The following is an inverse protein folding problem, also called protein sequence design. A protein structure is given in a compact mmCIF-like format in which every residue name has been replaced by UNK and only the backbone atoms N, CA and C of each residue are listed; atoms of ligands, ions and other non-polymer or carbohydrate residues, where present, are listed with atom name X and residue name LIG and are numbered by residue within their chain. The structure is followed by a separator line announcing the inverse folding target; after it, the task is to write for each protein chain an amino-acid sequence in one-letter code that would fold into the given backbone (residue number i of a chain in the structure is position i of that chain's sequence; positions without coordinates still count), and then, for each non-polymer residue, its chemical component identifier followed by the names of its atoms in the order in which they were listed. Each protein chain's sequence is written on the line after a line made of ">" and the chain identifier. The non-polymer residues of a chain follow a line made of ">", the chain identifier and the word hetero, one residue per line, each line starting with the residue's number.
data_IF_688483392782
#
_entry.id   IF_688483392782
#
_cell.length_a   1.000
_cell.length_b   1.000
_cell.length_c   1.000
_cell.angle_alpha   90.00
_cell.angle_beta   90.00
_cell.angle_gamma   90.00
#
_symmetry.space_group_name_H-M   'P 1'
#
loop_
_entity.id
_entity.type
_entity.pdbx_description
1 polymer ?
#
# COMPACT_ATOMS: atom_id res chain seq x y z
N UNK A 1 -25.66 -2.21 13.51
CA UNK A 1 -25.18 -1.38 12.75
C UNK A 1 -24.23 -2.53 11.86
N UNK A 2 -24.93 -3.13 11.05
CA UNK A 2 -24.27 -4.10 10.06
C UNK A 2 -22.97 -3.24 8.98
N UNK A 3 -21.64 -3.63 9.76
CA UNK A 3 -20.69 -3.16 8.62
C UNK A 3 -20.66 -4.00 7.57
N UNK A 4 -20.96 -2.88 6.10
CA UNK A 4 -20.98 -3.72 5.23
C UNK A 4 -19.41 -4.25 5.14
N UNK A 5 -18.95 -5.65 5.07
CA UNK A 5 -17.66 -5.73 4.43
C UNK A 5 -17.86 -6.23 3.38
N UNK A 6 -16.71 -6.12 2.24
CA UNK A 6 -16.08 -5.96 0.73
C UNK A 6 -17.27 -7.07 0.23
N UNK A 7 -17.63 -8.06 1.27
CA UNK A 7 -18.13 -9.72 0.59
C UNK A 7 -19.54 -9.50 1.04
N UNK A 8 -19.97 -8.72 1.90
CA UNK A 8 -20.93 -8.81 2.85
C UNK A 8 -22.25 -8.50 2.07
N UNK A 9 -23.60 -9.70 1.62
CA UNK A 9 -24.71 -9.26 0.91
C UNK A 9 -24.57 -8.75 -0.81
N UNK A 10 -24.48 -9.78 -1.12
CA UNK A 10 -24.97 -10.45 -2.68
C UNK A 10 -25.92 -11.59 -2.30
N UNK A 11 -27.49 -11.41 -2.51
CA UNK A 11 -28.43 -12.51 -2.29
C UNK A 11 -28.24 -13.37 -3.55
N UNK A 12 -27.21 -13.34 -4.28
CA UNK A 12 -26.94 -14.94 -4.85
C UNK A 12 -26.60 -16.37 -4.44
N UNK A 13 -27.50 -17.31 -4.99
CA UNK A 13 -27.24 -18.82 -4.69
C UNK A 13 -25.95 -19.71 -4.56
N UNK A 14 -25.44 -20.20 -3.22
CA UNK A 14 -24.66 -20.73 -3.05
C UNK A 14 -23.27 -20.94 -3.68
N UNK A 15 -22.74 -20.20 -3.79
CA UNK A 15 -21.23 -19.83 -4.40
C UNK A 15 -19.95 -21.12 -3.86
N UNK A 16 -19.33 -21.85 -4.56
CA UNK A 16 -18.25 -22.53 -4.31
C UNK A 16 -17.06 -21.38 -4.08
N UNK A 17 -16.40 -21.92 -2.46
CA UNK A 17 -15.12 -21.15 -2.46
C UNK A 17 -14.70 -21.24 -3.25
N UNK A 18 -14.53 -21.63 -4.69
CA UNK A 18 -12.97 -21.37 -5.62
C UNK A 18 -13.31 -20.39 -6.28
N UNK A 19 -15.20 -20.02 -6.43
CA UNK A 19 -15.48 -18.71 -7.13
C UNK A 19 -15.60 -17.66 -5.87
N UNK A 20 -15.63 -17.44 -4.96
CA UNK A 20 -15.43 -16.33 -4.10
C UNK A 20 -13.88 -16.47 -4.22
N UNK A 21 -13.17 -17.24 -4.26
CA UNK A 21 -11.42 -16.64 -4.36
C UNK A 21 -11.15 -16.26 -5.45
N UNK A 22 -11.47 -16.88 -6.74
CA UNK A 22 -11.29 -15.95 -7.68
C UNK A 22 -11.85 -14.93 -7.74
N UNK A 23 -13.19 -14.34 -7.15
CA UNK A 23 -14.05 -13.00 -7.18
C UNK A 23 -12.89 -11.98 -6.29
N UNK A 24 -12.51 -11.93 -5.11
CA UNK A 24 -11.74 -11.98 -4.56
C UNK A 24 -10.06 -11.14 -4.91
N UNK A 25 -9.45 -12.40 -5.79
CA UNK A 25 -8.38 -12.52 -6.40
C UNK A 25 -8.29 -11.49 -7.23
N UNK A 26 -9.32 -11.20 -8.42
CA UNK A 26 -9.76 -10.97 -9.46
C UNK A 26 -9.54 -9.21 -9.12
N UNK A 27 -10.69 -8.56 -8.26
CA UNK A 27 -11.05 -7.61 -7.58
C UNK A 27 -9.62 -6.99 -6.72
N UNK A 28 -8.69 -7.91 -6.46
CA UNK A 28 -7.21 -7.15 -5.23
C UNK A 28 -6.85 -6.90 -6.19
N UNK A 29 -5.88 -8.12 -7.68
CA UNK A 29 -5.15 -7.94 -8.60
C UNK A 29 -5.80 -6.10 -9.10
N UNK A 30 -6.78 -6.32 -9.51
CA UNK A 30 -6.76 -4.43 -10.21
C UNK A 30 -6.95 -3.92 -9.73
N UNK A 31 -7.27 -3.75 -8.53
CA UNK A 31 -6.94 -2.50 -7.47
C UNK A 31 -6.06 -1.95 -6.64
N UNK A 32 -5.31 -3.33 -6.50
CA UNK A 32 -4.29 -3.07 -6.39
C UNK A 32 -2.79 -2.41 -7.45
N UNK A 33 -2.89 -3.05 -8.87
CA UNK A 33 -2.67 -3.03 -10.08
C UNK A 33 -2.65 -1.06 -10.41
N UNK A 34 -4.42 -0.99 -10.04
CA UNK A 34 -4.59 0.68 -10.33
C UNK A 34 -4.41 1.82 -9.29
N UNK A 35 -3.70 1.07 -7.94
CA UNK A 35 -3.66 2.03 -6.86
C UNK A 35 -1.68 2.00 -7.33
N UNK A 36 -0.86 1.21 -7.55
CA UNK A 36 0.45 1.29 -7.61
C UNK A 36 0.47 1.81 -8.77
N UNK A 37 -0.20 1.93 -10.15
CA UNK A 37 0.07 2.76 -11.42
C UNK A 37 -0.23 4.15 -11.07
N UNK A 38 -1.36 3.78 -10.84
CA UNK A 38 -2.05 5.62 -10.60
C UNK A 38 -1.79 6.36 -9.52
N UNK A 39 -1.13 5.88 -8.41
CA UNK A 39 -0.87 6.45 -7.36
C UNK A 39 0.24 6.65 -6.39
N UNK A 40 0.49 5.12 -6.36
CA UNK A 40 1.98 4.92 -5.95
C UNK A 40 2.97 5.52 -6.43
N UNK A 41 3.12 4.96 -8.08
CA UNK A 41 4.16 5.38 -9.27
C UNK A 41 3.98 7.14 -9.03
N UNK A 42 3.14 7.84 -9.48
CA UNK A 42 3.25 9.12 -9.65
C UNK A 42 3.76 10.00 -8.58
N UNK A 43 2.95 9.46 -7.67
CA UNK A 43 3.07 9.99 -6.12
C UNK A 43 4.71 9.86 -5.49
N UNK A 44 5.79 8.93 -5.92
CA UNK A 44 7.09 8.33 -5.73
C UNK A 44 7.45 9.24 -6.61
N UNK A 45 7.48 9.82 -7.68
CA UNK A 45 8.22 10.31 -8.86
C UNK A 45 7.67 12.00 -8.81
N UNK A 46 6.66 12.03 -8.40
CA UNK A 46 6.32 13.86 -8.17
C UNK A 46 6.64 14.65 -6.26
N UNK A 47 6.80 12.93 -5.53
CA UNK A 47 7.68 13.43 -4.77
C UNK A 47 9.41 13.70 -4.73
N UNK A 48 9.93 13.09 -5.53
CA UNK A 48 11.52 13.52 -5.83
C UNK A 48 11.55 14.83 -6.73
N UNK A 49 10.22 14.71 -7.92
CA UNK A 49 10.52 16.07 -8.68
C UNK A 49 10.01 17.28 -7.81
N UNK A 50 9.39 17.11 -6.89
CA UNK A 50 8.65 18.33 -5.88
C UNK A 50 10.19 18.23 -4.88
N UNK A 51 10.81 17.52 -4.11
CA UNK A 51 12.04 17.99 -3.33
C UNK A 51 13.02 18.15 -4.24
N UNK A 52 13.44 17.81 -5.66
CA UNK A 52 14.58 18.12 -6.28
C UNK A 52 14.23 19.93 -6.73
N UNK A 53 13.01 20.48 -7.17
CA UNK A 53 12.97 21.37 -7.32
C UNK A 53 12.87 22.41 -6.52
N UNK A 54 12.90 22.07 -4.88
CA UNK A 54 13.42 23.08 -4.02
C UNK A 54 14.30 22.90 -3.44
N UNK A 55 15.56 22.07 -3.34
CA UNK A 55 16.45 21.59 -3.54
C UNK A 55 17.59 22.51 -4.40
N UNK A 56 18.83 23.17 -3.29
CA UNK A 56 19.86 23.80 -3.98
C UNK A 56 20.64 23.39 -5.26
N UNK A 57 20.90 23.94 -6.38
CA UNK A 57 21.48 23.44 -7.68
C UNK A 57 22.98 22.69 -7.45
N UNK A 58 23.16 22.48 -6.44
CA UNK A 58 24.26 21.76 -5.90
C UNK A 58 24.50 19.95 -5.72
N UNK A 59 22.93 20.04 -5.88
CA UNK A 59 22.40 17.94 -5.58
C UNK A 59 22.38 17.43 -6.82
N UNK A 60 22.17 18.43 -7.93
CA UNK A 60 22.27 17.88 -9.35
C UNK A 60 23.40 16.95 -9.58
N UNK A 61 22.95 15.68 -10.15
CA UNK A 61 23.70 14.80 -10.58
C UNK A 61 24.48 13.68 -9.43
N UNK A 62 24.04 13.73 -7.99
CA UNK A 62 24.52 13.18 -7.15
C UNK A 62 23.63 11.82 -7.32
N UNK A 63 23.74 10.68 -7.14
CA UNK A 63 23.16 8.89 -6.43
C UNK A 63 22.90 9.52 -5.32
N UNK A 64 21.62 8.98 -5.43
CA UNK A 64 20.33 8.65 -3.96
C UNK A 64 20.75 7.53 -3.74
N UNK A 65 20.40 6.94 -2.22
CA UNK A 65 20.59 5.56 -2.01
C UNK A 65 19.72 4.68 -2.80
N UNK A 66 18.52 5.12 -3.61
CA UNK A 66 17.19 4.47 -4.28
C UNK A 66 18.23 3.83 -5.69
N UNK A 67 19.33 4.30 -5.68
CA UNK A 67 20.01 3.99 -6.92
C UNK A 67 20.06 5.05 -8.22
N UNK A 68 19.01 6.46 -8.04
CA UNK A 68 18.70 7.27 -8.94
C UNK A 68 19.89 8.33 -8.92
N UNK A 69 20.40 9.07 -10.50
CA UNK A 69 21.00 10.07 -10.21
C UNK A 69 19.92 11.44 -9.99
N UNK A 70 19.93 11.86 -8.90
CA UNK A 70 19.36 13.17 -8.60
C UNK A 70 19.18 14.21 -9.98
N UNK A 71 17.87 14.54 -10.51
CA UNK A 71 17.22 15.41 -11.56
C UNK A 71 17.60 14.70 -13.00
N UNK A 72 17.95 13.40 -13.26
CA UNK A 72 17.61 12.78 -14.68
C UNK A 72 16.27 11.69 -14.59
N UNK A 73 15.42 12.16 -15.67
CA UNK A 73 14.75 11.44 -15.81
C UNK A 73 15.08 10.39 -16.78
N UNK A 74 15.10 9.42 -16.10
CA UNK A 74 15.38 8.14 -16.76
C UNK A 74 13.89 7.38 -17.18
N UNK A 75 14.08 6.26 -18.27
CA UNK A 75 13.00 5.49 -18.60
C UNK A 75 13.02 4.05 -17.76
N UNK A 76 14.24 3.78 -17.26
CA UNK A 76 14.17 2.68 -16.26
C UNK A 76 14.30 3.16 -14.92
N UNK A 77 14.20 4.28 -14.48
CA UNK A 77 14.21 4.47 -13.14
C UNK A 77 12.92 4.94 -13.31
N UNK A 78 12.02 5.25 -14.29
CA UNK A 78 10.48 5.51 -14.28
C UNK A 78 9.64 4.34 -14.20
N UNK A 79 10.69 3.01 -14.87
CA UNK A 79 9.87 1.90 -14.62
C UNK A 79 9.90 0.94 -13.46
N UNK A 80 10.97 1.51 -12.95
CA UNK A 80 11.40 1.07 -11.49
C UNK A 80 10.46 1.53 -10.20
N UNK A 81 10.60 2.89 -10.61
CA UNK A 81 9.33 3.09 -9.54
C UNK A 81 7.97 2.59 -9.85
N UNK A 82 7.52 2.37 -10.63
CA UNK A 82 6.18 2.20 -11.22
C UNK A 82 6.18 0.73 -10.56
N UNK A 83 7.23 -0.21 -11.07
CA UNK A 83 7.18 -1.68 -10.47
C UNK A 83 6.89 -1.64 -8.52
N UNK A 84 7.96 -0.81 -8.33
CA UNK A 84 7.73 -0.76 -6.50
C UNK A 84 6.14 0.09 -6.36
N UNK A 85 5.67 0.69 -6.94
CA UNK A 85 4.56 1.19 -6.71
C UNK A 85 3.20 0.41 -7.01
N UNK A 86 3.63 -0.59 -7.81
CA UNK A 86 2.88 -2.12 -8.43
C UNK A 86 2.82 -2.79 -6.82
N UNK A 87 4.13 -3.44 -6.45
CA UNK A 87 4.23 -3.96 -5.21
C UNK A 87 3.77 -3.15 -4.00
N UNK A 88 3.42 -1.96 -3.87
CA UNK A 88 3.08 -1.03 -2.66
C UNK A 88 1.57 -1.43 -2.63
N UNK A 89 1.16 -0.87 -3.86
CA UNK A 89 -0.28 -1.27 -3.91
C UNK A 89 -0.98 -2.49 -3.82
N UNK A 90 -0.59 -3.64 -3.98
CA UNK A 90 -0.80 -4.56 -3.35
C UNK A 90 -0.63 -5.01 -2.07
N UNK A 91 0.43 -4.71 -1.27
CA UNK A 91 0.87 -4.53 -0.23
C UNK A 91 -0.16 -3.56 1.17
N UNK A 92 -0.91 -2.75 0.06
CA UNK A 92 -2.00 -1.81 0.46
C UNK A 92 -3.14 -2.03 0.61
N UNK A 93 -3.52 -3.31 -0.65
CA UNK A 93 -4.98 -3.98 -0.79
C UNK A 93 -4.53 -5.24 0.15
N UNK A 94 -3.57 -5.65 0.50
CA UNK A 94 -4.03 -6.74 1.22
C UNK A 94 -3.72 -7.03 2.80
N UNK A 95 -3.21 -5.53 3.39
CA UNK A 95 -3.17 -5.23 4.35
C UNK A 95 -4.81 -5.13 4.77
N UNK A 96 -5.54 -4.04 4.06
CA UNK A 96 -6.29 -3.64 4.04
C UNK A 96 -7.64 -4.91 4.26
N UNK A 97 -7.51 -6.27 3.64
CA UNK A 97 -8.48 -7.18 3.58
C UNK A 97 -7.69 -7.57 4.83
N UNK A 98 -6.77 -8.01 5.53
CA UNK A 98 -6.74 -8.22 6.68
C UNK A 98 -6.94 -7.99 7.84
N UNK A 99 -6.87 -6.80 7.80
CA UNK A 99 -7.15 -5.45 8.95
C UNK A 99 -8.31 -5.08 8.72
N UNK A 100 -9.27 -4.97 7.92
CA UNK A 100 -10.89 -4.11 7.80
C UNK A 100 -11.73 -5.09 8.84
N UNK A 101 -11.92 -6.22 9.17
CA UNK A 101 -12.54 -6.52 9.99
C UNK A 101 -12.46 -6.88 11.10
N UNK A 102 -11.09 -5.88 11.47
CA UNK A 102 -10.27 -6.03 13.06
C UNK A 102 -10.85 -4.63 13.71
N UNK A 103 -10.96 -3.63 12.54
CA UNK A 103 -11.31 -2.39 12.90
C UNK A 103 -12.27 -2.18 13.58
N UNK A 104 -12.89 -0.55 13.97
CA UNK A 104 -13.64 -0.44 15.01
C UNK A 104 -14.85 0.74 14.41
N UNK A 105 -15.77 1.04 14.14
CA UNK A 105 -16.56 1.88 14.32
C UNK A 105 -16.85 2.03 12.76
N UNK A 106 -16.67 3.09 12.16
CA UNK A 106 -17.62 3.58 10.82
C UNK A 106 -16.28 3.80 9.76
N UNK A 107 -16.92 3.41 8.77
CA UNK A 107 -15.58 3.22 7.55
C UNK A 107 -14.42 4.46 7.37
N UNK A 108 -14.90 5.68 7.63
CA UNK A 108 -14.26 6.82 7.20
C UNK A 108 -12.99 6.58 8.65
N UNK A 109 -13.79 6.06 9.81
CA UNK A 109 -12.44 6.72 10.50
C UNK A 109 -11.47 4.62 10.61
N UNK A 110 -11.70 3.50 9.86
CA UNK A 110 -11.04 2.62 9.45
C UNK A 110 -9.87 3.53 8.32
N UNK A 111 -10.41 4.25 7.31
CA UNK A 111 -9.67 4.90 6.21
C UNK A 111 -8.17 5.27 7.02
N UNK A 112 -9.05 6.27 8.01
CA UNK A 112 -8.38 7.16 8.96
C UNK A 112 -6.91 6.38 9.48
N UNK A 113 -7.24 5.50 10.47
CA UNK A 113 -6.75 4.55 11.08
C UNK A 113 -5.79 3.78 10.10
N UNK A 114 -5.84 3.33 8.82
CA UNK A 114 -4.76 2.40 8.42
C UNK A 114 -4.36 3.63 7.30
N UNK A 115 -4.09 4.66 6.91
CA UNK A 115 -4.01 5.97 6.20
C UNK A 115 -2.49 6.25 7.09
N UNK A 116 -2.88 6.25 8.56
CA UNK A 116 -2.24 6.80 9.56
C UNK A 116 -1.07 6.03 10.09
N UNK A 117 -1.18 4.79 9.83
CA UNK A 117 -0.60 3.64 10.42
C UNK A 117 0.62 3.26 8.77
N UNK A 118 0.08 3.54 7.79
CA UNK A 118 0.70 3.37 6.73
C UNK A 118 1.99 4.84 6.72
N UNK A 119 1.34 5.81 7.14
CA UNK A 119 2.66 7.28 7.14
C UNK A 119 3.62 6.82 8.12
N UNK A 120 2.78 6.19 9.42
CA UNK A 120 3.64 6.28 10.50
C UNK A 120 4.61 4.87 10.69
N UNK A 121 4.34 3.84 9.99
CA UNK A 121 4.94 2.61 10.32
C UNK A 121 5.94 2.82 9.19
N UNK A 122 5.41 3.15 8.00
CA UNK A 122 6.14 2.64 6.54
C UNK A 122 6.87 4.26 5.95
N UNK A 123 6.67 5.89 6.94
CA UNK A 123 7.22 6.63 6.52
C UNK A 123 8.30 6.83 7.19
N UNK A 124 8.72 6.41 8.70
CA UNK A 124 9.95 6.10 9.00
C UNK A 124 11.05 5.04 8.15
N UNK A 125 10.55 4.00 7.52
CA UNK A 125 11.35 2.87 6.97
C UNK A 125 11.67 3.57 6.02
N UNK A 126 11.46 5.06 5.42
CA UNK A 126 12.07 5.92 4.41
C UNK A 126 12.73 6.78 4.45
N UNK A 127 12.78 7.41 5.78
CA UNK A 127 13.75 7.94 6.52
C UNK A 127 14.40 7.40 7.84
N UNK A 128 15.59 7.21 7.55
CA UNK A 128 16.89 7.14 7.91
C UNK A 128 17.95 7.83 8.17
N UNK A 129 18.63 8.36 9.21
CA UNK A 129 19.29 9.35 9.69
C UNK A 129 20.85 8.85 8.80
N UNK A 130 20.88 7.23 9.01
CA UNK A 130 22.25 7.03 7.99
C UNK A 130 21.97 7.82 6.30
N UNK A 131 21.34 8.43 5.76
CA UNK A 131 20.87 8.79 4.61
C UNK A 131 21.17 9.69 3.77
N UNK A 132 22.20 9.64 2.75
CA UNK A 132 22.90 11.17 2.14
C UNK A 132 21.43 12.26 2.00
N UNK A 133 20.46 11.51 1.51
CA UNK A 133 19.62 12.16 1.29
C UNK A 133 18.74 13.15 2.27
N UNK A 134 18.92 12.90 3.10
CA UNK A 134 18.01 13.80 4.39
C UNK A 134 19.01 14.97 4.84
N UNK A 135 20.34 14.64 5.11
CA UNK A 135 21.32 16.20 5.12
C UNK A 135 21.87 16.88 4.17
N UNK A 136 21.55 16.55 2.74
CA UNK A 136 21.47 16.93 1.45
C UNK A 136 19.93 17.75 0.67
N UNK A 137 19.13 17.34 1.75
CA UNK A 137 17.93 17.59 0.73
C UNK A 137 17.26 19.00 1.39
N UNK A 138 17.13 20.07 1.24
CA UNK A 138 16.68 21.06 1.60
C UNK A 138 15.30 21.61 1.38
N UNK A 139 14.35 22.05 1.74
CA UNK A 139 13.90 22.05 3.27
C UNK A 139 13.84 20.69 3.37
N UNK A 140 14.40 20.41 4.94
CA UNK A 140 14.14 18.95 5.53
C UNK A 140 12.68 18.53 6.11
N UNK A 141 11.82 19.61 6.21
CA UNK A 141 10.48 19.45 6.63
C UNK A 141 9.67 19.63 5.66
N UNK A 142 10.00 19.64 4.21
CA UNK A 142 9.34 19.19 3.12
C UNK A 142 9.77 17.60 2.70
N UNK A 143 11.24 17.28 2.82
CA UNK A 143 11.28 15.77 2.56
C UNK A 143 10.52 14.83 3.18
N UNK A 144 10.55 15.05 4.66
CA UNK A 144 9.80 14.04 5.93
C UNK A 144 8.34 14.35 5.59
N UNK A 145 7.55 15.09 5.35
CA UNK A 145 6.51 15.37 5.04
C UNK A 145 5.98 14.33 3.26
N UNK A 146 6.43 14.83 2.39
CA UNK A 146 6.83 13.44 1.16
C UNK A 146 7.11 12.48 1.66
N UNK A 147 7.82 12.21 1.96
CA UNK A 147 7.99 10.39 2.56
C UNK A 147 7.19 9.69 3.84
N UNK A 148 6.46 11.14 4.74
CA UNK A 148 4.87 10.28 5.18
C UNK A 148 4.06 10.46 4.21
N UNK A 149 3.92 11.11 3.24
CA UNK A 149 2.53 11.81 2.87
C UNK A 149 2.59 10.45 1.61
N UNK A 150 3.35 10.62 1.61
CA UNK A 150 3.16 8.57 -0.33
C UNK A 150 3.07 7.65 0.83
N UNK A 151 3.23 7.04 1.11
CA UNK A 151 2.61 5.43 2.31
C UNK A 151 1.50 5.95 2.82
N UNK A 152 0.91 7.47 3.49
CA UNK A 152 -0.45 7.33 3.77
C UNK A 152 -1.52 7.18 2.71
N UNK A 153 -1.06 8.19 1.30
CA UNK A 153 -1.80 8.25 0.58
C UNK A 153 -2.24 6.68 -0.18
N UNK A 154 -1.26 6.26 -0.15
CA UNK A 154 -1.20 4.45 -0.90
C UNK A 154 -1.65 3.65 0.15
N UNK A 155 -1.68 4.12 1.40
CA UNK A 155 -2.40 3.28 2.24
C UNK A 155 -3.86 3.40 2.06
N UNK A 156 -4.33 4.77 1.87
CA UNK A 156 -5.76 5.35 1.75
C UNK A 156 -6.59 4.84 0.53
N UNK A 157 -5.98 5.01 -1.03
CA UNK A 157 -5.97 4.84 -2.14
C UNK A 157 -5.87 3.23 -2.03
N UNK A 158 -5.82 2.09 -1.62
CA UNK A 158 -5.70 0.66 -1.89
C UNK A 158 -7.25 0.34 -1.52
N UNK A 159 -7.41 0.42 -0.13
CA UNK A 159 -8.73 0.47 0.38
C UNK A 159 -10.42 1.21 -0.61
N UNK A 160 -9.62 2.22 -0.91
CA UNK A 160 -10.77 3.16 -2.01
C UNK A 160 -11.15 2.25 -3.02
N UNK A 161 -9.52 2.02 -4.35
CA UNK A 161 -9.74 1.41 -5.09
C UNK A 161 -10.15 0.39 -5.24
N UNK A 162 -10.35 -0.16 -4.64
CA UNK A 162 -10.28 -2.27 -3.72
C UNK A 162 -12.07 -1.94 -3.65
N UNK A 163 -12.93 -1.02 -2.73
CA UNK A 163 -14.10 -0.90 -3.28
C UNK A 163 -14.61 -0.29 -4.67
N UNK A 164 -14.12 0.83 -5.18
CA UNK A 164 -14.49 1.37 -6.51
C UNK A 164 -14.33 -0.05 -7.67
N UNK A 165 -13.58 -0.75 -7.83
CA UNK A 165 -13.29 -2.36 -7.97
C UNK A 165 -14.30 -3.44 -8.26
N UNK A 166 -14.43 -3.20 -7.17
CA UNK A 166 -15.63 -4.19 -6.49
C UNK A 166 -17.12 -3.89 -7.28
N UNK A 167 -17.43 -2.23 -6.80
CA UNK A 167 -18.76 -1.76 -7.57
C UNK A 167 -18.94 -2.08 -9.03
N UNK A 168 -17.98 -1.82 -9.51
CA UNK A 168 -17.57 -2.05 -11.06
C UNK A 168 -16.97 -2.68 -11.64
N UNK A 169 -17.08 -3.60 -11.03
CA UNK A 169 -16.50 -5.34 -11.47
C UNK A 169 -16.40 -5.39 -13.30
N UNK A 170 -15.58 -5.71 -13.83
CA UNK A 170 -15.79 -6.03 -15.14
C UNK A 170 -16.42 -7.44 -15.13
N UNK A 171 -17.37 -7.43 -16.18
CA UNK A 171 -18.24 -8.70 -16.84
C UNK A 171 -17.80 -9.60 -17.98
N UNK A 172 -18.49 -10.86 -18.18
CA UNK A 172 -18.64 -11.65 -19.66
C UNK A 172 -16.90 -11.83 -19.53
N UNK A 173 -16.09 -12.01 -20.94
CA UNK A 173 -14.65 -11.90 -20.80
C UNK A 173 -13.64 -11.49 -20.12
N UNK A 174 -13.81 -10.28 -20.18
CA UNK A 174 -13.04 -9.02 -19.82
C UNK A 174 -12.50 -9.08 -18.45
N UNK A 175 -13.54 -10.16 -17.48
CA UNK A 175 -12.78 -10.26 -16.06
C UNK A 175 -11.69 -10.97 -15.80
N UNK A 176 -11.45 -11.88 -17.14
CA UNK A 176 -9.51 -12.78 -16.73
C UNK A 176 -8.98 -11.70 -17.55
N UNK A 177 -9.11 -11.06 -19.10
CA UNK A 177 -8.68 -10.40 -19.99
C UNK A 177 -7.62 -9.30 -19.04
N UNK A 178 -8.55 -8.22 -18.32
CA UNK A 178 -7.91 -7.27 -17.55
C UNK A 178 -6.85 -7.39 -16.50
N UNK A 179 -7.41 -8.52 -16.19
CA UNK A 179 -6.10 -8.64 -14.90
C UNK A 179 -4.39 -9.46 -15.46
N UNK A 180 -4.94 -9.99 -16.37
CA UNK A 180 -3.77 -9.88 -17.47
C UNK A 180 -2.98 -9.53 -18.03
N UNK A 181 -3.95 -8.68 -18.60
CA UNK A 181 -3.82 -7.20 -19.26
C UNK A 181 -2.64 -6.12 -18.08
N UNK A 182 -2.91 -6.48 -17.06
CA UNK A 182 -2.16 -5.18 -16.20
C UNK A 182 -1.18 -5.92 -16.32
N UNK A 183 -0.46 -6.84 -16.38
CA UNK A 183 0.98 -7.50 -15.96
C UNK A 183 1.74 -7.59 -17.58
N UNK A 184 0.92 -7.25 -18.73
CA UNK A 184 1.90 -7.30 -20.20
C UNK A 184 3.19 -6.20 -20.01
N UNK A 185 3.03 -4.80 -19.30
CA UNK A 185 3.89 -3.48 -19.04
C UNK A 185 4.57 -4.16 -18.47
N UNK A 186 4.54 -5.02 -17.23
CA UNK A 186 5.84 -5.59 -16.59
C UNK A 186 6.17 -7.13 -17.08
N UNK A 187 7.41 -7.25 -17.44
CA UNK A 187 7.27 -8.46 -17.49
C UNK A 187 8.42 -8.83 -16.36
N UNK A 188 9.50 -8.14 -15.85
CA UNK A 188 9.72 -8.99 -14.91
C UNK A 188 8.79 -8.94 -13.01
N UNK A 189 7.54 -8.65 -13.43
CA UNK A 189 6.73 -8.75 -12.43
C UNK A 189 6.28 -9.72 -12.79
N UNK A 190 6.30 -10.65 -13.80
CA UNK A 190 6.13 -12.10 -13.46
C UNK A 190 5.98 -12.81 -12.36
N UNK A 191 7.57 -12.22 -11.75
CA UNK A 191 8.28 -13.22 -10.75
C UNK A 191 7.63 -12.78 -9.57
N UNK A 192 7.63 -11.55 -9.33
CA UNK A 192 6.49 -10.45 -8.34
C UNK A 192 5.23 -10.98 -8.46
N UNK A 193 4.41 -11.37 -9.41
CA UNK A 193 3.26 -11.64 -9.55
C UNK A 193 2.77 -12.75 -9.14
N UNK A 194 3.94 -13.55 -9.32
CA UNK A 194 3.83 -15.21 -8.62
C UNK A 194 3.94 -15.42 -7.45
N UNK A 195 4.89 -14.11 -6.91
CA UNK A 195 5.30 -14.01 -5.03
C UNK A 195 3.58 -13.74 -4.39
N UNK A 196 2.85 -12.69 -5.19
CA UNK A 196 2.01 -12.27 -4.82
C UNK A 196 1.15 -12.64 -4.76
N UNK A 197 0.80 -13.33 -5.55
CA UNK A 197 -0.75 -14.31 -6.28
C UNK A 197 -0.39 -15.44 -5.36
N UNK A 198 0.70 -16.33 -4.80
CA UNK A 198 0.67 -16.95 -3.40
C UNK A 198 0.67 -16.37 -2.16
N UNK A 199 0.93 -15.50 -1.59
CA UNK A 199 0.26 -14.54 -0.25
C UNK A 199 -0.74 -13.91 -0.21
N UNK A 200 -1.37 -13.64 -1.69
CA UNK A 200 -2.26 -13.28 -1.97
C UNK A 200 -3.74 -14.85 -1.60
N UNK A 201 -3.24 -15.58 -2.47
CA UNK A 201 -4.32 -17.01 -2.18
C UNK A 201 -4.06 -17.28 -0.71
N UNK A 202 -2.57 -17.22 0.32
CA UNK A 202 -2.40 -17.36 1.42
C UNK A 202 -3.53 -16.40 2.34
N UNK A 203 -3.65 -15.03 2.12
CA UNK A 203 -4.21 -13.91 2.93
C UNK A 203 -5.64 -14.56 2.47
N UNK A 204 -6.43 -14.68 1.45
CA UNK A 204 -7.38 -14.75 1.33
C UNK A 204 -8.31 -16.46 1.63
N UNK A 205 -7.11 -17.81 1.83
CA UNK A 205 -7.46 -18.82 2.99
C UNK A 205 -7.63 -18.59 4.28
N UNK A 206 -6.37 -17.61 4.75
CA UNK A 206 -6.22 -17.63 6.15
C UNK A 206 -7.25 -16.42 6.68
N UNK A 207 -8.08 -15.26 5.72
CA UNK A 207 -9.36 -14.93 5.89
C UNK A 207 -10.82 -15.43 6.02
N UNK A 208 -10.79 -16.31 4.45
CA UNK A 208 -11.82 -17.35 4.81
C UNK A 208 -12.10 -18.78 5.48
N UNK A 209 -10.68 -18.95 5.79
CA UNK A 209 -10.68 -20.13 7.33
C UNK A 209 -10.49 -19.65 8.89
N UNK A 210 -9.59 -18.75 9.03
CA UNK A 210 -9.33 -18.52 10.15
C UNK A 210 -9.82 -17.71 10.80
N UNK A 211 -9.64 -16.53 10.15
CA UNK A 211 -10.38 -15.18 10.52
C UNK A 211 -11.81 -15.09 11.24
N UNK A 212 -12.35 -15.97 10.37
CA UNK A 212 -13.76 -15.97 11.31
C UNK A 212 -13.98 -16.66 12.45
N UNK A 213 -12.84 -17.44 13.39
CA UNK A 213 -12.82 -18.22 14.58
C UNK A 213 -12.22 -17.32 15.46
N UNK A 214 -11.16 -16.69 14.70
CA UNK A 214 -10.75 -15.38 15.64
C UNK A 214 -11.42 -14.31 15.94
N UNK A 215 -12.14 -14.31 15.29
CA UNK A 215 -13.35 -12.92 15.38
C UNK A 215 -14.48 -13.18 16.26
N UNK A 216 -14.86 -14.57 16.13
CA UNK A 216 -15.62 -15.10 17.47
C UNK A 216 -15.35 -15.19 18.96
N UNK A 217 -13.70 -15.27 18.93
CA UNK A 217 -13.01 -14.77 20.15
C UNK A 217 -12.42 -13.65 20.62
N UNK A 218 -13.25 -12.93 21.81
CA UNK A 218 -12.76 -11.99 22.16
C UNK A 218 -11.41 -11.50 22.33
N UNK A 219 -10.78 -12.38 22.90
CA UNK A 219 -9.87 -12.65 22.96
C UNK A 219 -8.97 -12.71 22.28
N UNK A 220 -9.33 -13.49 20.65
CA UNK A 220 -8.68 -13.29 19.40
C UNK A 220 -8.19 -12.18 18.69
N UNK A 221 -9.49 -11.04 19.21
CA UNK A 221 -9.88 -10.32 18.16
C UNK A 221 -9.15 -8.94 19.11
N UNK A 222 -9.09 -8.94 20.29
CA UNK A 222 -8.49 -7.93 20.72
C UNK A 222 -6.98 -8.16 20.74
N UNK A 223 -5.91 -9.57 20.61
CA UNK A 223 -4.91 -9.57 20.24
C UNK A 223 -4.40 -9.04 18.60
N UNK A 224 -5.44 -9.25 17.91
CA UNK A 224 -4.76 -9.14 16.41
C UNK A 224 -4.88 -7.12 16.32
N UNK A 225 -6.00 -6.84 17.63
CA UNK A 225 -6.17 -5.42 17.19
C UNK A 225 -5.19 -4.35 18.19
N UNK A 226 -4.40 -5.28 18.98
CA UNK A 226 -3.51 -4.77 20.15
C UNK A 226 -2.46 -4.95 19.41
N UNK A 227 -2.23 -6.20 18.82
CA UNK A 227 -0.88 -6.19 17.56
C UNK A 227 -1.00 -4.83 16.21
N UNK A 228 -2.01 -4.64 15.71
CA UNK A 228 -2.19 -3.99 14.77
C UNK A 228 -1.48 -2.47 15.34
N UNK A 229 -1.95 -2.02 16.84
CA UNK A 229 -1.58 -0.56 17.35
C UNK A 229 -0.23 -0.90 17.66
N UNK A 230 0.49 -1.65 17.52
CA UNK A 230 2.10 -1.67 17.63
C UNK A 230 2.75 -1.23 16.51
N UNK A 231 2.36 -0.92 15.39
CA UNK A 231 2.67 -0.53 14.09
C UNK A 231 2.78 0.67 14.32
N UNK A 232 1.68 1.52 14.40
CA UNK A 232 2.21 2.92 13.87
C UNK A 232 2.57 3.33 15.43
N UNK A 233 2.53 3.20 16.58
CA UNK A 233 3.45 3.20 17.76
C UNK A 233 4.92 3.24 17.96
N UNK A 234 5.46 2.27 17.07
CA UNK A 234 6.97 1.38 17.02
C UNK A 234 7.32 2.31 15.88
N UNK A 235 6.46 2.96 15.41
CA UNK A 235 6.83 4.23 14.27
C UNK A 235 6.89 5.03 14.52
N UNK A 236 5.96 5.98 14.84
CA UNK A 236 6.00 7.13 16.36
C UNK A 236 7.01 7.06 16.71
N UNK A 237 7.40 6.21 17.58
CA UNK A 237 8.66 6.13 18.56
C UNK A 237 9.95 6.66 17.98
N UNK A 238 10.19 5.75 16.42
CA UNK A 238 11.24 5.70 15.53
C UNK A 238 11.41 6.90 14.64
N UNK A 239 10.29 7.72 14.25
CA UNK A 239 10.27 8.89 13.77
C UNK A 239 10.33 9.76 14.88
N UNK A 240 10.20 9.90 15.59
CA UNK A 240 10.56 10.90 17.26
C UNK A 240 11.83 10.23 17.25
N UNK A 241 12.55 9.33 17.16
CA UNK A 241 13.96 9.60 17.47
C UNK A 241 14.60 10.07 16.48
N UNK A 242 14.04 9.84 14.95
CA UNK A 242 15.15 10.47 13.98
C UNK A 242 14.91 11.91 13.84
N UNK A 243 13.76 12.74 14.15
CA UNK A 243 13.27 13.70 14.04
C UNK A 243 14.50 14.81 15.25
N UNK A 244 14.56 13.68 16.47
CA UNK A 244 15.59 14.59 17.83
C UNK A 244 16.72 14.43 17.49
N UNK A 245 17.33 13.55 16.13
CA UNK A 245 18.73 13.40 16.01
C UNK A 245 18.98 14.38 15.15
N UNK A 246 17.98 14.61 14.10
CA UNK A 246 18.24 15.51 13.00
C UNK A 246 18.24 17.03 13.36
N UNK A 247 17.20 17.41 14.39
CA UNK A 247 17.62 18.72 15.48
C UNK A 247 18.86 19.14 15.93
N UNK A 248 19.68 17.73 16.54
CA UNK A 248 20.68 18.04 17.78
C UNK A 248 22.33 18.61 16.67
#
# INVERSE_FOLDING_TARGET
>A
MSTPTLVAHREDAPRTVGAELADVLLVTVLAATLTGVLVAGPALRLGMFLLRVTSPGSVVGMQSDDDFTIGRFTLGGTYNLFLIGVATGYLSCMVWLLVEPWLIGARWFHLVTVTVTGALFVGPMLIHDDGIDFHVLTPQALAVAVFLAIPALVALAGPVTLAWVDRHRPRGHWRWVLPLLCFVPFPPALGIAAFVAVVLVAVVCLRLTVQPRLLESRVGATSVRALFMLFPVSGAIALAGDLAALAG
#
